data_IF_604570691283
#
_entry.id   IF_604570691283
#
_cell.length_a   1.000
_cell.length_b   1.000
_cell.length_c   1.000
_cell.angle_alpha   90.00
_cell.angle_beta   90.00
_cell.angle_gamma   90.00
#
_symmetry.space_group_name_H-M   'P 1'
#
loop_
_entity.id
_entity.type
_entity.pdbx_description
1 polymer ?
#
# COMPACT_ATOMS: atom_id res chain seq x y z
N UNK A 1 4.49 -39.76 -5.51
CA UNK A 1 3.53 -39.82 -6.10
C UNK A 1 4.25 -38.44 -6.97
N UNK A 2 3.98 -38.80 -8.40
CA UNK A 2 4.59 -37.92 -9.31
C UNK A 2 3.65 -36.64 -9.10
N UNK A 3 4.17 -35.43 -9.40
CA UNK A 3 3.35 -34.14 -9.56
C UNK A 3 2.19 -34.47 -10.30
N UNK A 4 2.14 -34.69 -11.65
CA UNK A 4 0.79 -34.79 -12.62
C UNK A 4 -0.09 -35.76 -12.15
N UNK A 5 -0.08 -36.53 -11.33
CA UNK A 5 -0.55 -37.93 -10.74
C UNK A 5 -1.30 -37.29 -9.38
N UNK A 6 -0.33 -36.12 -8.57
CA UNK A 6 -1.38 -35.65 -7.63
C UNK A 6 -2.50 -34.45 -7.77
N UNK A 7 -1.73 -33.80 -9.16
CA UNK A 7 -2.61 -32.44 -9.58
C UNK A 7 -4.12 -33.16 -10.10
N UNK A 8 -3.54 -34.53 -10.23
CA UNK A 8 -5.10 -35.32 -11.05
C UNK A 8 -5.93 -35.51 -10.42
N UNK A 9 -5.56 -36.22 -9.07
CA UNK A 9 -6.07 -36.54 -8.01
C UNK A 9 -6.73 -35.34 -7.12
N UNK A 10 -6.18 -34.36 -7.03
CA UNK A 10 -6.76 -32.50 -6.20
C UNK A 10 -7.87 -32.15 -6.90
N UNK A 11 -8.03 -32.55 -8.63
CA UNK A 11 -8.30 -32.06 -9.20
C UNK A 11 -9.76 -32.86 -9.36
N UNK A 12 -10.01 -33.94 -8.67
CA UNK A 12 -10.61 -35.33 -8.78
C UNK A 12 -11.85 -34.93 -7.31
N UNK A 13 -10.78 -34.33 -6.39
CA UNK A 13 -11.32 -33.93 -5.08
C UNK A 13 -12.76 -32.84 -5.15
N UNK A 14 -12.40 -32.12 -6.52
CA UNK A 14 -13.89 -31.36 -6.64
C UNK A 14 -14.65 -31.38 -7.47
N UNK A 15 -14.64 -33.02 -8.28
CA UNK A 15 -15.95 -33.39 -9.15
C UNK A 15 -17.13 -32.96 -8.33
N UNK A 16 -18.27 -33.26 -9.25
CA UNK A 16 -19.25 -33.36 -8.48
C UNK A 16 -19.69 -34.63 -8.17
N UNK A 17 -19.51 -36.04 -8.71
CA UNK A 17 -19.15 -36.99 -7.91
C UNK A 17 -18.99 -37.62 -6.77
N UNK A 18 -19.16 -37.85 -5.86
CA UNK A 18 -19.16 -38.41 -4.45
C UNK A 18 -18.19 -39.65 -4.23
N UNK A 19 -18.50 -40.43 -5.43
CA UNK A 19 -17.84 -41.38 -5.81
C UNK A 19 -16.44 -41.38 -5.81
N UNK A 20 -16.43 -40.49 -7.25
CA UNK A 20 -14.83 -40.58 -7.52
C UNK A 20 -14.26 -39.37 -6.67
N UNK A 21 -14.55 -38.57 -5.99
CA UNK A 21 -14.35 -37.86 -4.72
C UNK A 21 -13.97 -38.95 -3.49
N UNK A 22 -14.07 -39.92 -3.53
CA UNK A 22 -14.03 -41.04 -2.34
C UNK A 22 -12.71 -41.82 -3.05
N UNK A 23 -12.69 -42.27 -4.22
CA UNK A 23 -11.76 -42.90 -4.57
C UNK A 23 -10.79 -42.16 -4.54
N UNK A 24 -10.70 -40.52 -5.07
CA UNK A 24 -9.36 -39.51 -4.70
C UNK A 24 -8.93 -39.76 -3.41
N UNK A 25 -9.93 -39.71 -2.34
CA UNK A 25 -8.96 -39.97 -1.29
C UNK A 25 -8.56 -40.84 -0.29
N UNK A 26 -8.90 -41.82 -1.16
CA UNK A 26 -8.04 -43.31 -0.98
C UNK A 26 -7.02 -43.47 -1.93
N UNK A 27 -6.93 -43.04 -2.77
CA UNK A 27 -5.13 -43.21 -3.57
C UNK A 27 -4.47 -41.92 -2.90
N UNK A 28 -5.00 -40.95 -2.18
CA UNK A 28 -4.54 -39.74 -2.06
C UNK A 28 -3.84 -39.90 -0.22
N UNK A 29 -4.63 -41.05 0.49
CA UNK A 29 -4.48 -41.65 2.11
C UNK A 29 -2.99 -41.83 2.65
N UNK A 30 -2.27 -42.10 1.73
CA UNK A 30 -0.55 -41.87 1.64
C UNK A 30 0.42 -40.64 1.56
N UNK A 31 -0.10 -39.95 0.88
CA UNK A 31 0.44 -38.80 0.02
C UNK A 31 0.75 -37.55 1.08
N UNK A 32 1.44 -37.20 1.40
CA UNK A 32 2.28 -36.11 2.60
C UNK A 32 2.41 -34.46 1.86
N UNK A 33 2.46 -34.62 0.47
CA UNK A 33 2.39 -33.26 -0.03
C UNK A 33 2.04 -32.08 0.16
N UNK A 34 2.99 -31.10 0.72
CA UNK A 34 2.09 -30.10 1.70
C UNK A 34 0.56 -29.13 1.07
N UNK A 35 1.01 -29.14 -0.34
CA UNK A 35 -0.04 -28.64 -1.58
C UNK A 35 -1.31 -29.72 -1.58
N UNK A 36 -1.37 -30.69 -0.91
CA UNK A 36 -2.44 -31.46 -0.56
C UNK A 36 -3.78 -31.53 0.76
N UNK A 37 -2.28 -30.49 1.33
CA UNK A 37 -3.50 -30.21 2.82
C UNK A 37 -4.83 -29.40 2.43
N UNK A 38 -4.44 -27.83 2.26
CA UNK A 38 -5.72 -27.15 2.22
C UNK A 38 -7.01 -27.63 1.49
N UNK A 39 -6.92 -28.89 0.25
CA UNK A 39 -7.88 -29.86 -0.08
C UNK A 39 -8.15 -31.24 0.76
N UNK A 40 -7.66 -31.23 1.60
CA UNK A 40 -7.52 -32.29 2.86
C UNK A 40 -9.37 -31.44 3.68
N UNK A 41 -8.47 -29.94 4.04
CA UNK A 41 -9.56 -29.33 5.24
C UNK A 41 -10.60 -29.49 4.36
N UNK A 42 -10.76 -28.53 3.00
CA UNK A 42 -12.36 -28.65 2.41
C UNK A 42 -12.89 -29.67 2.23
N UNK A 43 -12.55 -30.94 2.28
CA UNK A 43 -13.28 -32.32 2.54
C UNK A 43 -14.03 -32.51 3.86
N UNK A 44 -13.15 -31.72 4.61
CA UNK A 44 -14.10 -31.75 5.96
C UNK A 44 -15.25 -31.59 5.99
N UNK A 45 -16.01 -30.46 5.13
CA UNK A 45 -17.51 -30.61 4.76
C UNK A 45 -17.84 -30.86 3.35
N UNK A 46 -17.24 -31.78 3.08
CA UNK A 46 -17.93 -32.84 1.87
C UNK A 46 -19.38 -33.29 2.00
N UNK A 47 -20.28 -32.86 1.01
CA UNK A 47 -21.77 -33.50 1.07
C UNK A 47 -21.60 -35.41 1.81
N UNK A 48 -20.99 -35.76 1.07
CA UNK A 48 -20.83 -37.17 1.08
C UNK A 48 -20.11 -37.70 2.30
N UNK A 49 -20.87 -38.52 3.35
CA UNK A 49 -20.35 -38.89 4.33
C UNK A 49 -18.93 -39.37 4.58
N UNK A 50 -19.02 -40.64 3.88
CA UNK A 50 -18.18 -41.38 3.61
C UNK A 50 -16.66 -40.30 3.02
N UNK A 51 -16.73 -39.00 2.08
CA UNK A 51 -15.39 -38.58 2.03
C UNK A 51 -14.54 -37.94 3.29
N UNK A 52 -15.77 -36.81 3.90
CA UNK A 52 -15.23 -36.17 5.41
C UNK A 52 -15.09 -37.44 6.17
N UNK A 53 -15.04 -38.79 6.54
CA UNK A 53 -14.43 -39.52 7.71
C UNK A 53 -12.68 -39.85 6.89
N UNK A 54 -13.15 -40.12 5.25
CA UNK A 54 -11.94 -40.26 4.96
C UNK A 54 -10.32 -39.18 4.73
N UNK A 55 -11.09 -37.62 4.39
CA UNK A 55 -10.49 -36.93 4.68
C UNK A 55 -9.98 -36.35 6.06
N UNK A 56 -10.96 -36.81 7.17
CA UNK A 56 -10.35 -36.16 8.39
C UNK A 56 -9.59 -37.67 9.02
N UNK A 57 -9.55 -38.67 8.33
CA UNK A 57 -8.34 -39.92 8.78
C UNK A 57 -7.32 -39.49 7.69
N UNK A 58 -7.45 -39.18 7.06
CA UNK A 58 -5.81 -38.63 6.34
C UNK A 58 -4.90 -37.27 7.22
N UNK A 59 -5.63 -36.40 7.45
CA UNK A 59 -5.70 -35.56 8.31
C UNK A 59 -4.88 -36.11 10.03
N UNK A 60 -5.96 -36.63 10.55
CA UNK A 60 -4.95 -37.14 11.69
C UNK A 60 -3.61 -38.08 11.32
N UNK A 61 -3.89 -38.59 10.59
CA UNK A 61 -1.90 -39.19 10.13
C UNK A 61 -1.02 -37.97 9.77
N UNK A 62 -1.63 -36.78 9.34
CA UNK A 62 -0.64 -35.40 9.36
C UNK A 62 -0.27 -35.38 10.85
N UNK A 63 -1.52 -35.24 11.49
CA UNK A 63 -1.09 -34.81 13.13
C UNK A 63 0.10 -34.82 13.72
N UNK A 64 0.72 -36.24 12.93
CA UNK A 64 1.79 -36.72 13.75
C UNK A 64 3.08 -36.58 13.61
N UNK A 65 3.39 -35.87 11.62
CA UNK A 65 4.32 -35.70 11.35
C UNK A 65 5.15 -34.29 11.81
N UNK A 66 6.03 -34.44 11.89
CA UNK A 66 6.94 -32.82 12.83
C UNK A 66 6.14 -31.62 11.31
N UNK A 67 6.26 -31.30 10.36
CA UNK A 67 5.68 -30.53 9.04
C UNK A 67 4.42 -30.09 9.73
N UNK A 68 3.20 -30.94 10.26
CA UNK A 68 2.11 -30.33 10.33
C UNK A 68 2.06 -29.24 10.90
N UNK A 69 2.43 -28.94 12.27
CA UNK A 69 2.15 -27.37 12.64
C UNK A 69 2.49 -26.20 11.80
N UNK A 70 3.41 -26.44 10.82
CA UNK A 70 4.06 -25.45 9.95
C UNK A 70 2.51 -25.49 9.12
N UNK A 71 2.20 -26.52 8.58
CA UNK A 71 1.11 -26.30 7.88
C UNK A 71 -0.39 -25.51 8.50
N UNK A 72 -0.23 -26.12 9.98
CA UNK A 72 -1.67 -25.58 10.46
C UNK A 72 -1.46 -24.17 10.80
N UNK A 73 -0.32 -23.70 11.09
CA UNK A 73 -0.04 -22.23 10.91
C UNK A 73 -0.38 -21.24 9.40
N UNK A 74 0.19 -21.77 8.38
CA UNK A 74 -0.04 -21.57 7.29
C UNK A 74 -1.45 -21.45 6.55
N UNK A 75 -1.88 -22.52 7.51
CA UNK A 75 -3.41 -23.01 6.77
C UNK A 75 -4.76 -22.28 8.34
N UNK A 76 -3.88 -21.86 9.36
CA UNK A 76 -4.57 -22.04 10.14
C UNK A 76 -5.83 -20.81 10.30
N UNK A 77 -6.42 -19.60 9.30
CA UNK A 77 -7.47 -19.80 8.99
C UNK A 77 -8.47 -20.32 8.33
N UNK A 78 -7.98 -21.07 7.45
CA UNK A 78 -9.24 -22.21 7.08
C UNK A 78 -9.20 -23.68 7.91
N UNK A 79 -8.32 -23.89 8.57
CA UNK A 79 -9.08 -24.62 10.08
C UNK A 79 -9.75 -23.93 11.28
N UNK A 80 -9.59 -22.29 11.09
CA UNK A 80 -10.51 -21.56 12.03
C UNK A 80 -11.84 -21.81 11.48
N UNK A 81 -12.10 -21.55 9.88
CA UNK A 81 -13.26 -21.15 9.40
C UNK A 81 -14.09 -22.69 9.09
N UNK A 82 -13.63 -23.80 9.29
CA UNK A 82 -14.01 -24.91 9.00
C UNK A 82 -15.15 -25.36 10.69
N UNK A 83 -14.62 -24.63 11.73
CA UNK A 83 -15.70 -24.75 12.92
C UNK A 83 -16.71 -23.81 12.54
N UNK A 84 -17.05 -23.55 11.33
CA UNK A 84 -18.63 -22.39 11.37
C UNK A 84 -18.92 -22.78 10.01
N UNK A 85 -19.00 -24.24 9.53
CA UNK A 85 -19.23 -25.26 8.74
C UNK A 85 -19.94 -25.67 9.28
N UNK A 86 -21.66 -25.61 8.09
CA UNK A 86 -22.65 -26.83 8.39
C UNK A 86 -21.83 -28.08 7.59
N UNK A 87 -22.00 -29.56 8.77
CA UNK A 87 -21.64 -30.65 8.04
C UNK A 87 -20.60 -31.25 8.70
N UNK A 88 -19.57 -30.37 9.79
CA UNK A 88 -18.10 -31.02 10.08
C UNK A 88 -18.03 -32.07 10.83
N UNK A 89 -16.83 -32.94 10.92
CA UNK A 89 -16.10 -33.83 11.59
C UNK A 89 -15.12 -32.75 12.74
N UNK A 90 -16.03 -33.38 13.91
CA UNK A 90 -15.42 -31.94 14.89
C UNK A 90 -14.46 -31.94 15.46
N UNK A 91 -14.22 -33.63 16.01
CA UNK A 91 -12.76 -34.06 16.43
C UNK A 91 -11.77 -33.92 15.72
N UNK A 92 -11.45 -33.51 14.47
CA UNK A 92 -10.00 -33.39 13.86
C UNK A 92 -9.65 -32.00 13.31
N UNK A 93 -10.63 -31.21 13.54
CA UNK A 93 -10.43 -29.73 13.67
C UNK A 93 -9.96 -29.28 15.24
N UNK A 94 -10.69 -29.66 16.07
CA UNK A 94 -9.81 -29.58 17.45
C UNK A 94 -8.90 -29.95 17.88
N UNK A 95 -8.66 -31.15 17.12
CA UNK A 95 -7.04 -31.64 17.46
C UNK A 95 -5.76 -30.94 16.29
N UNK A 96 -6.40 -30.62 14.87
CA UNK A 96 -5.44 -29.66 14.88
C UNK A 96 -5.16 -27.98 15.17
N UNK A 97 -6.57 -27.34 16.16
CA UNK A 97 -6.34 -26.26 17.00
C UNK A 97 -5.34 -26.73 18.22
N UNK A 98 -5.58 -27.76 18.68
CA UNK A 98 -4.84 -28.21 19.43
C UNK A 98 -3.26 -28.21 19.46
N UNK A 99 -2.93 -28.44 18.36
CA UNK A 99 -1.34 -28.61 17.67
C UNK A 99 -1.03 -27.33 17.89
N UNK A 100 -2.09 -26.51 17.69
CA UNK A 100 -1.37 -24.51 17.48
C UNK A 100 -1.16 -24.23 18.83
N UNK A 101 -2.19 -25.06 20.04
CA UNK A 101 -2.17 -24.35 21.35
C UNK A 101 -1.22 -25.02 22.13
N UNK A 102 -0.73 -26.29 21.41
CA UNK A 102 0.27 -26.65 21.81
C UNK A 102 1.66 -26.35 21.73
N UNK A 103 2.04 -25.61 20.72
CA UNK A 103 3.47 -24.86 19.95
C UNK A 103 3.12 -23.63 19.95
N UNK A 104 3.43 -23.03 20.74
CA UNK A 104 2.86 -21.75 21.35
C UNK A 104 4.31 -20.63 20.83
N UNK A 105 5.40 -21.80 20.91
CA UNK A 105 7.16 -20.76 20.63
C UNK A 105 6.96 -21.07 19.02
N UNK A 106 6.13 -21.68 17.98
CA UNK A 106 6.25 -21.51 16.65
C UNK A 106 4.73 -20.77 16.05
N UNK A 107 3.89 -19.94 16.83
CA UNK A 107 2.89 -19.20 16.96
C UNK A 107 3.69 -17.59 17.33
N UNK A 108 4.19 -17.35 18.31
CA UNK A 108 5.01 -15.91 19.21
C UNK A 108 5.62 -15.64 17.76
N UNK A 109 6.53 -16.34 17.11
CA UNK A 109 6.93 -15.12 15.63
C UNK A 109 6.20 -14.93 14.98
N UNK A 110 4.86 -15.39 14.36
CA UNK A 110 4.06 -15.23 13.90
C UNK A 110 3.47 -14.34 13.98
N UNK A 111 3.09 -14.09 15.51
CA UNK A 111 2.60 -13.09 15.55
C UNK A 111 3.24 -11.37 16.17
N UNK A 112 4.85 -11.62 16.23
CA UNK A 112 5.38 -10.88 16.24
C UNK A 112 5.75 -10.23 14.58
N UNK A 113 5.94 -11.12 13.66
CA UNK A 113 6.67 -10.88 12.43
C UNK A 113 5.59 -10.52 11.27
N UNK A 114 4.79 -11.29 11.49
CA UNK A 114 3.49 -11.30 9.96
C UNK A 114 2.62 -10.48 10.28
N UNK A 115 2.07 -9.72 9.30
CA UNK A 115 1.28 -8.56 9.47
C UNK A 115 -0.34 -9.50 8.84
N UNK A 116 -1.52 -8.24 9.03
CA UNK A 116 -2.74 -9.09 8.45
C UNK A 116 -3.83 -10.03 9.11
N UNK A 117 -4.55 -10.60 8.46
CA UNK A 117 -5.49 -11.29 8.96
C UNK A 117 -5.27 -12.53 9.05
N UNK A 118 -3.84 -13.39 9.15
CA UNK A 118 -3.61 -14.61 9.23
C UNK A 118 -2.96 -13.84 11.55
N UNK A 119 -2.51 -13.22 11.51
CA UNK A 119 -1.62 -13.13 12.58
C UNK A 119 -2.64 -12.22 13.82
N UNK A 120 -3.66 -11.47 13.44
CA UNK A 120 -4.84 -10.63 13.89
C UNK A 120 -6.11 -11.79 14.85
N UNK A 121 -6.16 -12.69 13.69
CA UNK A 121 -6.91 -13.78 13.50
C UNK A 121 -6.54 -15.02 14.79
N UNK A 122 -5.06 -15.38 14.78
CA UNK A 122 -4.27 -16.26 15.74
C UNK A 122 -4.04 -15.61 17.01
N UNK A 123 -3.76 -13.92 16.90
CA UNK A 123 -3.99 -13.37 18.71
C UNK A 123 -5.31 -13.20 18.97
N UNK A 124 -6.57 -13.02 18.27
CA UNK A 124 -7.68 -13.02 18.80
C UNK A 124 -7.82 -14.53 19.58
N UNK A 125 -7.42 -15.59 18.75
CA UNK A 125 -7.81 -16.99 18.78
C UNK A 125 -7.08 -17.35 20.32
N UNK A 126 -5.58 -17.07 20.58
CA UNK A 126 -4.90 -16.94 21.80
C UNK A 126 -5.66 -16.22 23.16
N UNK A 127 -5.98 -15.54 23.12
CA UNK A 127 -6.79 -14.23 23.75
C UNK A 127 -8.41 -14.63 24.13
N UNK A 128 -9.20 -15.28 23.46
CA UNK A 128 -10.67 -15.67 23.51
C UNK A 128 -10.01 -17.32 24.58
N UNK A 129 -9.15 -17.89 23.79
CA UNK A 129 -8.98 -19.28 24.41
C UNK A 129 -8.10 -19.29 26.00
N UNK A 130 -7.69 -18.04 26.31
CA UNK A 130 -7.03 -17.83 27.01
C UNK A 130 -5.98 -18.69 27.26
N UNK A 131 -5.35 -18.79 26.18
CA UNK A 131 -3.99 -19.62 25.74
C UNK A 131 -2.54 -19.19 26.33
N UNK A 132 -2.52 -17.64 26.58
CA UNK A 132 -1.12 -17.08 27.26
C UNK A 132 -1.98 -15.89 28.49
N UNK A 133 -1.16 -15.78 29.17
CA UNK A 133 -1.20 -14.59 30.25
C UNK A 133 -1.73 -13.33 29.75
N UNK A 134 -2.05 -12.43 30.36
CA UNK A 134 -2.22 -11.01 29.71
C UNK A 134 -0.90 -10.34 29.63
N UNK A 135 0.34 -10.76 30.65
CA UNK A 135 1.21 -9.91 30.52
C UNK A 135 2.31 -10.76 29.04
N UNK A 136 2.18 -12.05 28.88
CA UNK A 136 2.38 -12.70 28.05
C UNK A 136 2.22 -12.22 26.22
N UNK A 137 0.78 -11.63 26.40
CA UNK A 137 0.30 -11.00 25.22
C UNK A 137 -0.16 -9.28 24.85
N UNK A 138 0.34 -8.65 26.06
CA UNK A 138 1.04 -7.69 25.74
C UNK A 138 2.30 -7.36 25.60
N UNK A 139 3.34 -8.56 26.00
CA UNK A 139 4.62 -8.33 25.56
C UNK A 139 4.78 -8.50 23.74
N UNK A 140 3.88 -9.78 23.10
CA UNK A 140 3.43 -9.82 22.19
C UNK A 140 2.86 -8.64 21.29
N UNK A 141 2.10 -8.01 21.94
CA UNK A 141 1.71 -6.82 21.39
C UNK A 141 2.36 -5.69 20.82
N UNK A 142 2.95 -5.56 22.39
CA UNK A 142 4.36 -4.39 22.34
C UNK A 142 5.41 -4.08 21.01
N UNK A 143 5.36 -5.97 20.68
CA UNK A 143 6.79 -5.73 19.49
C UNK A 143 6.27 -6.39 18.41
N UNK A 144 4.84 -6.37 18.19
CA UNK A 144 4.02 -6.86 17.17
C UNK A 144 4.10 -6.01 15.80
N UNK A 145 4.76 -5.82 14.46
CA UNK A 145 4.65 -5.32 13.53
C UNK A 145 3.60 -5.21 12.64
N UNK A 146 2.60 -5.79 13.27
CA UNK A 146 1.09 -5.64 13.08
C UNK A 146 0.17 -3.94 13.62
N UNK A 147 -0.57 -3.44 13.28
CA UNK A 147 -0.80 -2.88 14.03
C UNK A 147 -2.57 -2.77 14.49
N UNK A 148 -3.16 -3.85 14.08
CA UNK A 148 -3.99 -4.20 14.98
C UNK A 148 -3.76 -5.06 15.89
N UNK A 149 -2.83 -5.67 16.42
CA UNK A 149 -2.44 -6.64 17.46
C UNK A 149 -1.67 -5.63 18.54
N UNK A 150 -1.01 -4.37 17.87
CA UNK A 150 -0.23 -3.68 18.93
C UNK A 150 -1.58 -2.76 19.52
N UNK A 151 -2.82 -2.44 19.10
CA UNK A 151 -4.07 -2.04 19.60
C UNK A 151 -4.48 -2.20 20.97
N UNK A 152 -3.56 -3.56 20.97
CA UNK A 152 -4.16 -4.42 22.37
C UNK A 152 -3.21 -4.09 23.48
N UNK A 153 -2.15 -3.57 23.10
CA UNK A 153 -0.92 -3.14 23.33
C UNK A 153 -1.48 -1.45 24.39
N UNK A 154 -1.77 -0.76 23.50
CA UNK A 154 -2.44 0.46 23.23
C UNK A 154 -3.23 0.80 24.57
N UNK A 155 -4.57 0.06 24.84
CA UNK A 155 -5.16 -0.26 25.34
C UNK A 155 -5.25 -0.44 27.10
N UNK A 156 -3.95 -1.59 26.68
CA UNK A 156 -2.83 -1.32 28.07
C UNK A 156 -2.44 -0.58 28.80
N UNK A 157 -1.91 0.21 27.68
CA UNK A 157 -0.99 1.40 28.19
C UNK A 157 -1.94 2.21 28.74
N UNK A 158 -2.80 3.11 27.68
CA UNK A 158 -3.68 3.86 28.42
C UNK A 158 -4.35 3.66 29.42
N UNK A 159 -4.27 2.84 29.90
CA UNK A 159 -5.10 2.31 31.39
C UNK A 159 -3.96 2.77 32.70
N UNK A 160 -2.52 2.59 32.15
CA UNK A 160 -1.91 2.86 33.48
C UNK A 160 -1.49 4.53 33.95
N UNK A 161 -0.79 4.50 34.85
CA UNK A 161 -1.10 5.70 35.30
C UNK A 161 0.07 6.90 34.32
N UNK A 162 -0.06 8.12 34.96
CA UNK A 162 0.37 9.24 33.40
C UNK A 162 2.33 9.20 33.47
N UNK A 163 2.69 8.33 34.36
CA UNK A 163 4.55 8.28 34.26
C UNK A 163 4.43 7.18 33.71
N UNK A 164 3.95 6.85 33.99
CA UNK A 164 4.12 5.16 32.75
C UNK A 164 3.71 5.50 31.48
N UNK A 165 2.38 6.17 31.17
CA UNK A 165 2.25 6.58 29.74
C UNK A 165 3.10 7.12 29.00
N UNK A 166 3.44 8.45 30.04
CA UNK A 166 4.37 10.04 29.42
C UNK A 166 6.32 8.74 29.30
N UNK A 167 6.70 7.65 29.87
CA UNK A 167 7.60 6.74 29.80
C UNK A 167 7.39 6.07 28.34
N UNK A 168 6.45 5.53 28.25
CA UNK A 168 5.84 4.72 26.96
C UNK A 168 6.12 5.02 25.63
N UNK A 169 5.93 6.81 25.44
CA UNK A 169 5.97 8.21 24.46
C UNK A 169 7.26 8.13 24.09
N UNK A 170 7.92 8.48 25.32
CA UNK A 170 9.94 8.24 24.69
C UNK A 170 10.41 6.73 24.05
N UNK A 171 10.04 6.04 24.95
CA UNK A 171 10.18 4.56 23.94
C UNK A 171 9.86 3.54 23.22
N UNK A 172 8.74 4.14 22.49
CA UNK A 172 8.19 3.52 21.40
C UNK A 172 8.23 3.88 20.48
N UNK A 173 8.72 2.74 19.52
CA UNK A 173 9.02 3.26 18.01
C UNK A 173 8.24 3.29 17.02
N UNK A 174 6.84 3.01 17.65
CA UNK A 174 5.54 3.01 16.30
C UNK A 174 4.45 4.32 16.35
N UNK A 175 4.27 4.76 15.52
CA UNK A 175 3.53 6.17 15.25
C UNK A 175 2.15 6.07 15.57
N UNK A 176 1.46 4.85 15.54
CA UNK A 176 0.07 4.18 15.82
C UNK A 176 0.20 4.95 17.80
N UNK A 177 1.38 4.45 18.46
CA UNK A 177 0.73 4.63 19.92
C UNK A 177 1.26 5.66 20.13
N UNK A 178 2.01 6.32 19.68
CA UNK A 178 2.68 7.43 19.98
C UNK A 178 1.25 8.60 19.86
N UNK A 179 0.80 8.17 18.87
CA UNK A 179 -0.61 9.07 18.52
C UNK A 179 -1.32 8.57 19.84
N UNK A 180 -1.98 6.96 19.83
CA UNK A 180 -2.95 7.01 21.08
C UNK A 180 -2.43 7.49 22.39
N UNK A 181 -1.08 7.88 22.81
CA UNK A 181 -0.35 8.27 24.00
C UNK A 181 -1.06 9.56 24.18
N UNK A 182 -0.45 10.27 22.85
CA UNK A 182 -0.38 11.88 23.10
C UNK A 182 -1.80 12.30 23.49
N UNK A 183 -3.16 11.56 22.59
CA UNK A 183 -4.34 11.74 22.77
C UNK A 183 -5.25 11.51 24.08
N UNK A 184 -4.30 10.34 25.20
CA UNK A 184 -4.96 10.03 26.25
C UNK A 184 -4.29 11.30 26.81
N UNK A 185 -2.58 11.56 26.60
CA UNK A 185 -2.30 12.76 27.91
C UNK A 185 -3.07 13.96 27.83
N UNK A 186 -3.50 14.25 26.19
CA UNK A 186 -4.45 15.47 26.02
C UNK A 186 -5.83 14.99 27.29
N UNK A 187 -6.42 14.08 26.50
CA UNK A 187 -7.50 14.16 27.66
C UNK A 187 -7.33 14.35 29.19
N UNK A 188 -6.87 13.62 29.40
CA UNK A 188 -5.97 13.93 30.81
C UNK A 188 -5.39 14.92 31.44
N UNK A 189 -5.54 15.79 30.57
CA UNK A 189 -4.72 17.83 30.99
C UNK A 189 -3.27 17.59 31.20
N UNK A 190 -2.77 16.30 31.08
CA UNK A 190 -1.25 16.08 31.28
C UNK A 190 -0.11 16.47 29.90
N UNK A 191 -0.68 17.09 28.81
CA UNK A 191 0.16 17.22 27.90
C UNK A 191 0.68 18.78 28.35
N UNK A 192 1.86 18.54 28.85
CA UNK A 192 2.74 19.93 28.39
C UNK A 192 3.17 19.79 27.52
N UNK A 193 4.01 21.25 27.33
CA UNK A 193 4.76 21.94 26.38
C UNK A 193 6.04 21.12 25.91
N UNK A 194 6.86 20.43 26.61
CA UNK A 194 7.81 19.76 26.70
C UNK A 194 7.94 18.56 26.09
N UNK A 195 6.23 17.96 26.18
CA UNK A 195 6.08 16.90 25.32
C UNK A 195 5.45 17.12 24.09
N UNK A 196 5.01 18.22 23.82
CA UNK A 196 4.97 18.65 22.75
C UNK A 196 5.60 19.27 21.82
N UNK A 197 6.61 19.71 22.48
CA UNK A 197 7.87 20.15 21.83
C UNK A 197 8.83 18.76 21.10
N UNK A 198 9.06 17.53 21.99
CA UNK A 198 9.22 16.53 21.52
C UNK A 198 8.56 15.85 20.69
N UNK A 199 7.16 15.64 20.58
CA UNK A 199 6.19 15.60 19.35
C UNK A 199 6.42 16.34 18.17
N UNK A 200 6.63 17.45 18.19
CA UNK A 200 6.46 18.43 17.08
C UNK A 200 8.30 18.24 16.12
N UNK A 201 9.32 17.63 17.34
CA UNK A 201 10.05 17.32 16.48
C UNK A 201 10.44 15.57 16.08
N UNK A 202 9.40 15.26 16.19
CA UNK A 202 9.11 13.74 15.90
C UNK A 202 9.33 12.94 13.92
N UNK A 203 9.81 12.39 13.51
CA UNK A 203 10.23 11.57 12.53
C UNK A 203 8.80 11.34 11.98
N UNK A 204 8.06 11.59 12.16
CA UNK A 204 6.39 10.89 11.86
C UNK A 204 5.37 12.33 11.70
N UNK A 205 5.11 12.34 10.29
CA UNK A 205 4.16 13.10 9.98
C UNK A 205 2.66 13.75 11.12
N UNK A 206 2.20 12.46 11.11
CA UNK A 206 1.08 12.39 12.33
C UNK A 206 1.40 12.82 13.48
N UNK A 207 2.69 12.88 14.05
CA UNK A 207 2.65 13.18 15.43
C UNK A 207 2.75 14.86 15.17
N UNK A 208 3.60 15.20 14.68
CA UNK A 208 4.23 16.87 14.29
C UNK A 208 2.79 17.41 14.07
N UNK A 209 2.12 16.64 13.12
CA UNK A 209 0.51 17.40 12.94
C UNK A 209 -0.42 17.67 14.43
N UNK A 210 -0.20 16.46 15.29
CA UNK A 210 -0.64 16.92 16.62
C UNK A 210 -0.35 17.83 17.40
N UNK A 211 1.46 17.75 17.66
CA UNK A 211 1.88 19.04 18.32
C UNK A 211 1.36 20.11 17.78
N UNK A 212 1.52 20.64 16.34
CA UNK A 212 0.73 21.65 15.95
C UNK A 212 -0.14 22.06 16.28
N UNK A 213 -1.34 21.20 16.19
CA UNK A 213 -2.82 21.53 16.44
C UNK A 213 -2.78 21.85 17.76
N UNK A 214 -2.36 21.09 18.82
CA UNK A 214 -2.21 21.62 20.31
C UNK A 214 -1.40 22.70 20.61
N UNK A 215 -0.60 23.10 20.39
CA UNK A 215 0.48 24.31 20.35
C UNK A 215 -0.43 25.43 19.54
N UNK A 216 -0.88 25.18 18.73
CA UNK A 216 -1.63 26.26 17.82
C UNK A 216 -3.06 26.64 19.17
N UNK A 217 -3.32 25.84 19.87
CA UNK A 217 -4.36 26.10 20.44
C UNK A 217 -4.57 26.84 21.88
N UNK A 218 -2.77 26.73 21.92
CA UNK A 218 -2.24 27.23 23.05
C UNK A 218 -1.65 28.74 22.99
N UNK A 219 -1.90 29.32 21.55
CA UNK A 219 -0.83 30.20 21.08
C UNK A 219 0.51 30.76 21.20
N UNK A 220 1.19 29.35 20.98
CA UNK A 220 2.61 28.14 20.86
C UNK A 220 3.04 29.88 19.55
N UNK A 221 4.37 30.58 19.70
CA UNK A 221 4.47 31.32 19.20
C UNK A 221 6.09 30.62 18.09
N UNK A 222 5.08 29.86 16.77
CA UNK A 222 5.83 29.26 15.95
C UNK A 222 7.45 30.19 15.16
N UNK A 223 6.70 31.21 14.97
CA UNK A 223 7.78 32.31 14.25
C UNK A 223 9.23 32.31 15.03
N UNK A 224 9.34 32.62 16.54
CA UNK A 224 10.32 32.59 17.82
C UNK A 224 11.03 31.04 17.79
N UNK A 225 10.16 30.22 17.46
CA UNK A 225 11.06 28.45 17.43
C UNK A 225 11.49 28.36 16.08
N UNK A 226 10.95 28.41 15.04
CA UNK A 226 11.72 29.08 13.67
C UNK A 226 13.28 29.39 13.94
N UNK A 227 12.74 30.92 14.42
CA UNK A 227 13.79 31.82 14.24
C UNK A 227 15.63 31.28 15.66
N UNK A 228 14.93 30.62 17.13
CA UNK A 228 16.06 29.67 17.08
C UNK A 228 16.25 28.13 16.65
N UNK A 229 15.40 27.48 15.76
CA UNK A 229 15.59 26.29 14.90
C UNK A 229 16.78 26.72 13.98
N UNK A 230 16.21 27.72 13.30
CA UNK A 230 16.85 28.30 12.18
C UNK A 230 18.30 28.68 12.13
N UNK A 231 19.44 28.67 13.23
CA UNK A 231 20.51 29.42 13.54
C UNK A 231 21.48 28.38 12.76
N UNK A 232 22.26 29.08 11.81
CA UNK A 232 22.69 28.74 10.90
C UNK A 232 24.09 27.55 11.29
N UNK A 233 24.60 27.79 12.34
CA UNK A 233 25.92 26.74 12.52
C UNK A 233 25.71 25.27 12.68
N UNK A 234 24.65 25.06 12.93
CA UNK A 234 24.30 23.36 13.19
C UNK A 234 22.90 22.70 12.42
N UNK A 235 23.05 23.41 11.17
CA UNK A 235 21.85 22.84 10.51
C UNK A 235 22.34 21.46 9.55
N UNK A 236 21.61 20.49 10.32
CA UNK A 236 22.05 18.70 9.32
C UNK A 236 20.90 18.88 8.27
N UNK A 237 21.12 17.58 7.60
CA UNK A 237 19.95 17.91 6.25
C UNK A 237 18.48 17.09 7.28
N UNK A 238 18.99 16.38 8.68
CA UNK A 238 17.92 16.13 8.55
C UNK A 238 16.85 16.80 9.89
N UNK A 239 17.52 17.79 10.26
CA UNK A 239 16.80 18.71 10.76
C UNK A 239 16.74 19.61 9.78
N UNK A 240 16.82 20.09 8.57
CA UNK A 240 16.30 20.42 7.50
C UNK A 240 15.37 20.20 7.10
N UNK A 241 15.39 18.70 6.91
CA UNK A 241 13.84 17.91 6.32
C UNK A 241 12.83 17.95 7.14
N UNK A 242 13.14 18.00 8.74
CA UNK A 242 12.33 18.46 10.07
C UNK A 242 11.24 19.54 9.91
N UNK A 243 12.28 20.39 9.86
CA UNK A 243 11.73 21.78 9.61
C UNK A 243 10.70 22.16 8.34
N UNK A 244 11.14 21.76 7.36
CA UNK A 244 10.29 21.88 5.98
C UNK A 244 9.28 20.94 5.95
N UNK A 245 9.04 20.19 6.76
CA UNK A 245 8.15 18.81 7.37
C UNK A 245 6.73 19.58 8.17
N UNK A 246 7.33 20.34 9.19
CA UNK A 246 7.27 21.69 10.42
C UNK A 246 5.89 22.66 9.34
N UNK A 247 6.81 23.46 8.40
CA UNK A 247 6.55 24.93 7.53
C UNK A 247 5.61 24.37 7.16
N UNK A 248 5.59 23.06 6.05
CA UNK A 248 4.59 22.19 5.50
C UNK A 248 3.16 22.10 5.54
N UNK A 249 3.28 21.43 7.10
CA UNK A 249 1.96 21.20 8.02
C UNK A 249 1.22 22.79 8.21
N UNK A 250 2.08 23.49 8.74
CA UNK A 250 1.83 24.98 9.21
C UNK A 250 1.38 26.11 8.00
N UNK A 251 1.87 25.34 6.77
CA UNK A 251 1.71 26.20 5.81
C UNK A 251 2.35 27.59 5.69
N UNK A 252 3.26 27.23 6.19
CA UNK A 252 4.27 28.40 6.28
C UNK A 252 4.53 29.52 5.32
N UNK A 253 5.07 30.04 5.47
CA UNK A 253 5.83 31.51 4.08
C UNK A 253 6.56 30.57 3.34
N UNK A 254 6.44 30.36 2.10
CA UNK A 254 6.95 29.77 0.70
C UNK A 254 8.50 30.48 1.06
N UNK A 255 8.73 31.34 1.06
CA UNK A 255 10.10 32.24 0.89
C UNK A 255 10.91 31.97 2.13
N UNK A 256 10.72 31.60 3.38
CA UNK A 256 11.46 30.90 4.54
C UNK A 256 11.70 29.09 3.86
N UNK A 257 10.79 28.84 3.08
CA UNK A 257 10.64 27.56 3.18
C UNK A 257 11.71 26.93 1.50
N UNK A 258 11.72 27.79 1.03
CA UNK A 258 12.89 27.81 -0.60
C UNK A 258 14.70 28.03 0.06
N UNK A 259 14.41 28.62 1.46
CA UNK A 259 15.57 29.35 1.56
C UNK A 259 16.35 28.26 2.38
N UNK A 260 14.97 27.22 2.93
CA UNK A 260 15.61 25.87 3.86
C UNK A 260 16.06 24.85 2.54
N UNK A 261 14.80 24.26 1.72
CA UNK A 261 15.02 23.56 0.63
C UNK A 261 16.44 23.54 -0.21
N UNK A 262 17.25 24.39 -0.34
CA UNK A 262 18.50 25.10 -0.90
C UNK A 262 19.50 23.95 0.40
N UNK A 263 19.34 23.18 1.06
CA UNK A 263 20.22 22.64 2.07
C UNK A 263 20.34 21.43 2.21
N UNK A 264 19.11 20.76 1.06
CA UNK A 264 18.68 18.83 0.86
C UNK A 264 19.64 18.80 -0.31
N UNK A 265 20.41 17.98 0.43
CA UNK A 265 21.48 17.62 -1.32
C UNK A 265 21.25 16.16 -1.42
N UNK A 266 20.93 15.53 -0.68
CA UNK A 266 20.11 14.00 -0.80
C UNK A 266 19.08 13.82 -1.89
N UNK A 267 19.28 13.32 -2.96
CA UNK A 267 17.87 12.89 -3.63
C UNK A 267 17.05 12.49 -3.08
N UNK A 268 16.83 11.37 -2.16
CA UNK A 268 16.04 10.37 -1.48
C UNK A 268 15.13 11.16 -0.54
N UNK A 269 15.92 12.59 -0.21
CA UNK A 269 15.28 13.36 0.95
C UNK A 269 14.56 14.34 0.39
N UNK A 270 15.25 14.88 -0.18
CA UNK A 270 14.68 15.99 -1.27
C UNK A 270 13.43 15.75 -1.95
N UNK A 271 13.36 14.65 -2.91
CA UNK A 271 12.32 14.04 -3.72
C UNK A 271 10.84 13.24 -2.15
N UNK A 272 11.38 12.95 -1.15
CA UNK A 272 10.26 12.91 -0.15
C UNK A 272 9.30 14.38 0.42
N UNK A 273 10.68 15.18 0.50
CA UNK A 273 10.08 16.52 0.96
C UNK A 273 9.02 17.33 -0.41
N UNK A 274 9.62 17.02 -2.02
CA UNK A 274 8.57 17.84 -3.01
C UNK A 274 7.84 16.63 -3.12
N UNK A 275 7.39 15.68 -3.23
CA UNK A 275 6.96 15.11 -3.26
C UNK A 275 5.33 15.08 -2.20
N UNK A 276 5.70 15.26 -0.64
CA UNK A 276 4.87 15.59 -0.04
C UNK A 276 4.25 17.33 0.33
N UNK A 277 5.02 18.18 -0.33
CA UNK A 277 4.56 19.51 -0.97
C UNK A 277 3.32 19.19 -2.32
N UNK A 278 3.57 18.63 -2.86
CA UNK A 278 2.71 18.57 -4.19
C UNK A 278 1.17 18.08 -3.22
N UNK A 279 1.44 16.47 -2.99
CA UNK A 279 0.46 15.72 -2.04
C UNK A 279 -0.20 16.73 -1.26
N UNK A 280 0.09 18.17 -0.13
CA UNK A 280 -0.73 18.59 0.08
C UNK A 280 -0.99 19.81 0.13
N UNK A 281 -0.59 20.26 -1.35
CA UNK A 281 -0.95 21.30 -2.35
C UNK A 281 -0.56 22.43 -1.80
N UNK A 282 0.82 22.51 -1.43
CA UNK A 282 1.91 23.69 -0.99
C UNK A 282 2.62 23.78 -1.88
N UNK A 283 3.23 22.73 -2.64
CA UNK A 283 3.19 23.48 -4.32
C UNK A 283 3.04 22.75 -5.67
N UNK A 284 2.75 23.55 -6.37
CA UNK A 284 2.57 22.90 -7.69
C UNK A 284 3.64 22.09 -8.36
N UNK A 285 3.36 21.64 -9.29
CA UNK A 285 4.54 20.89 -10.40
C UNK A 285 5.51 21.74 -10.86
N UNK A 286 5.55 23.12 -11.25
CA UNK A 286 6.29 23.85 -11.70
C UNK A 286 7.33 24.49 -10.50
N UNK A 287 6.71 24.84 -9.38
CA UNK A 287 7.22 24.94 -8.48
C UNK A 287 8.47 23.69 -8.48
N UNK A 288 8.13 22.34 -8.48
CA UNK A 288 8.84 20.90 -8.25
C UNK A 288 9.50 21.30 -9.10
N UNK A 289 9.84 21.13 -10.52
CA UNK A 289 10.51 21.59 -11.13
C UNK A 289 11.29 22.80 -11.49
N UNK A 290 11.28 23.83 -10.67
CA UNK A 290 12.10 24.73 -10.26
C UNK A 290 12.72 24.46 -9.67
N UNK A 291 12.50 23.78 -8.20
CA UNK A 291 13.44 23.22 -7.24
C UNK A 291 14.43 22.46 -7.82
N UNK A 292 14.27 21.16 -8.48
CA UNK A 292 14.95 20.32 -9.71
C UNK A 292 15.50 21.36 -10.65
N UNK A 293 15.18 21.70 -11.51
CA UNK A 293 16.49 22.57 -11.98
C UNK A 293 17.50 23.44 -11.10
N UNK A 294 17.22 24.70 -10.44
CA UNK A 294 17.91 25.16 -9.27
C UNK A 294 18.66 24.00 -9.07
N UNK A 295 18.76 22.98 -8.52
CA UNK A 295 19.48 22.16 -7.64
C UNK A 295 20.06 21.11 -8.84
N UNK A 296 19.72 21.03 -10.19
CA UNK A 296 20.94 20.57 -11.12
C UNK A 296 20.64 18.71 -10.85
N UNK A 297 19.62 18.66 -10.03
CA UNK A 297 19.39 17.44 -9.46
C UNK A 297 18.12 16.13 -10.17
N UNK A 298 18.81 15.08 -10.38
CA UNK A 298 18.16 14.06 -11.46
C UNK A 298 17.79 12.87 -10.33
N UNK A 299 16.29 12.66 -11.09
CA UNK A 299 15.35 11.49 -9.74
C UNK A 299 15.39 10.21 -11.03
N UNK A 300 15.76 8.65 -9.62
CA UNK A 300 15.28 7.62 -10.68
C UNK A 300 13.78 7.66 -11.22
N UNK A 301 13.48 7.03 -11.80
CA UNK A 301 12.30 6.92 -12.49
C UNK A 301 11.11 6.46 -11.32
N UNK A 302 11.66 5.32 -11.05
CA UNK A 302 10.68 4.83 -9.74
C UNK A 302 9.80 6.04 -9.00
N UNK A 303 11.31 7.07 -8.90
CA UNK A 303 10.40 8.21 -7.50
C UNK A 303 9.33 9.10 -8.72
N UNK A 304 10.15 9.38 -9.66
CA UNK A 304 9.49 10.49 -10.70
C UNK A 304 7.98 9.86 -10.82
N UNK A 305 7.71 8.87 -11.43
CA UNK A 305 6.56 7.67 -11.18
C UNK A 305 5.61 8.23 -10.05
N UNK A 306 6.01 8.37 -8.63
CA UNK A 306 5.42 8.98 -7.34
C UNK A 306 4.51 9.96 -8.13
N UNK A 307 5.07 11.13 -8.65
CA UNK A 307 4.18 12.19 -8.85
C UNK A 307 2.92 12.06 -9.66
N UNK A 308 2.44 10.81 -10.95
CA UNK A 308 1.85 10.50 -11.33
C UNK A 308 0.42 9.97 -10.74
N UNK A 309 1.14 9.52 -9.58
CA UNK A 309 -0.73 9.08 -8.55
C UNK A 309 -0.79 9.71 -8.24
N UNK A 310 -0.54 11.35 -8.09
CA UNK A 310 -1.47 12.65 -7.60
C UNK A 310 -2.29 13.29 -8.63
N UNK A 311 -3.94 13.20 -8.58
CA UNK A 311 -5.15 13.69 -9.86
C UNK A 311 -4.70 14.59 -10.16
N UNK A 312 -3.53 15.37 -10.07
CA UNK A 312 -3.66 17.14 -9.86
C UNK A 312 -2.72 16.94 -11.75
N UNK A 313 -1.64 16.05 -11.67
CA UNK A 313 -0.67 16.54 -12.93
C UNK A 313 -1.59 16.22 -14.46
N UNK A 314 -0.72 16.90 -15.12
CA UNK A 314 -1.55 17.29 -16.72
C UNK A 314 -0.85 16.61 -17.04
N UNK A 315 -0.95 15.96 -18.25
CA UNK A 315 0.08 15.54 -19.11
C UNK A 315 1.02 15.68 -19.77
N UNK A 316 1.13 17.40 -20.42
CA UNK A 316 2.06 17.92 -20.86
C UNK A 316 3.12 18.16 -19.56
N UNK A 317 2.68 18.81 -18.06
CA UNK A 317 3.32 19.11 -17.46
C UNK A 317 4.06 17.60 -16.78
N UNK A 318 4.19 15.91 -16.73
CA UNK A 318 5.06 15.06 -17.18
C UNK A 318 5.84 15.19 -17.53
N UNK A 319 6.08 15.43 -18.88
CA UNK A 319 6.89 15.52 -19.72
C UNK A 319 8.36 16.44 -19.44
N UNK A 320 8.15 17.44 -18.81
CA UNK A 320 8.59 18.51 -18.23
C UNK A 320 9.34 17.86 -16.96
N UNK A 321 8.69 16.86 -16.26
CA UNK A 321 8.84 16.30 -14.46
C UNK A 321 10.26 15.65 -15.18
N UNK A 322 9.63 14.33 -16.14
CA UNK A 322 10.63 13.39 -16.94
C UNK A 322 12.19 13.59 -17.46
N UNK A 323 11.68 15.43 -17.79
CA UNK A 323 13.69 15.71 -18.12
C UNK A 323 14.84 15.73 -16.96
N UNK A 324 13.89 15.13 -15.68
CA UNK A 324 14.68 15.11 -14.93
C UNK A 324 14.81 13.83 -14.14
N UNK A 325 14.57 12.83 -15.17
CA UNK A 325 15.14 11.54 -15.14
C UNK A 325 16.63 11.33 -14.75
N UNK A 326 17.33 10.50 -13.81
CA UNK A 326 18.82 9.99 -14.25
C UNK A 326 19.06 8.60 -15.53
N UNK A 327 17.96 8.50 -15.50
CA UNK A 327 17.45 7.23 -16.93
C UNK A 327 16.97 7.84 -18.15
N UNK A 328 17.45 7.11 -19.04
CA UNK A 328 17.08 7.84 -20.47
C UNK A 328 15.53 6.75 -20.35
N UNK A 329 14.56 7.43 -20.56
CA UNK A 329 13.09 6.86 -20.36
C UNK A 329 12.74 6.56 -21.73
N UNK A 330 12.48 5.40 -22.03
CA UNK A 330 11.78 4.46 -23.27
C UNK A 330 10.34 5.11 -23.29
N UNK A 331 9.26 5.10 -24.39
CA UNK A 331 8.06 4.99 -24.42
C UNK A 331 7.08 4.00 -23.37
N UNK A 332 7.35 3.00 -22.96
CA UNK A 332 7.51 1.96 -22.21
C UNK A 332 6.61 2.35 -20.83
N UNK A 333 8.11 3.07 -20.12
CA UNK A 333 8.00 3.49 -19.22
C UNK A 333 7.19 5.05 -19.26
N UNK A 334 7.54 5.40 -19.78
CA UNK A 334 5.92 7.03 -20.00
C UNK A 334 4.91 6.79 -20.11
N UNK A 335 4.38 5.61 -20.73
CA UNK A 335 3.17 4.95 -21.23
C UNK A 335 2.77 4.62 -19.41
N UNK A 336 4.05 4.23 -18.49
CA UNK A 336 2.57 3.93 -17.38
C UNK A 336 2.16 4.83 -16.43
N UNK A 337 1.89 6.33 -17.00
CA UNK A 337 1.19 7.08 -16.38
C UNK A 337 -0.40 7.00 -17.28
N UNK A 338 -0.14 6.18 -18.29
CA UNK A 338 -1.57 6.44 -19.32
C UNK A 338 -2.98 5.62 -18.19
N UNK A 339 -2.49 4.84 -17.65
CA UNK A 339 -3.66 4.48 -16.86
C UNK A 339 -4.38 4.84 -15.23
N UNK A 340 -3.59 5.86 -15.64
CA UNK A 340 -3.86 7.06 -14.50
C UNK A 340 -4.42 8.31 -14.68
N UNK A 341 -4.47 8.28 -15.92
CA UNK A 341 -5.25 9.09 -16.97
C UNK A 341 -6.87 9.19 -16.98
N UNK A 342 -8.03 10.79 -16.81
CA UNK A 342 -9.13 10.49 -17.82
C UNK A 342 -8.92 10.26 -18.94
N UNK A 343 -9.75 10.00 -19.96
CA UNK A 343 -9.63 9.58 -21.09
C UNK A 343 -9.41 10.76 -22.01
N UNK A 344 -9.33 11.98 -21.43
CA UNK A 344 -9.23 12.92 -22.65
C UNK A 344 -7.89 13.51 -21.99
N UNK A 345 -7.28 13.01 -20.62
CA UNK A 345 -5.82 13.31 -20.91
C UNK A 345 -5.20 12.15 -21.44
N UNK A 346 -5.64 10.64 -21.27
CA UNK A 346 -4.84 9.94 -21.86
C UNK A 346 -4.98 10.19 -23.54
N UNK A 347 -5.54 10.89 -23.99
CA UNK A 347 -5.72 11.67 -25.66
C UNK A 347 -4.42 12.54 -25.61
N UNK A 348 -3.90 13.57 -24.84
CA UNK A 348 -3.30 14.44 -24.61
C UNK A 348 -1.95 14.11 -24.32
N UNK A 349 -1.94 12.62 -23.29
CA UNK A 349 -0.59 12.02 -23.74
C UNK A 349 0.24 11.41 -24.49
N UNK A 350 -0.94 10.66 -25.36
CA UNK A 350 -0.77 10.00 -26.48
C UNK A 350 0.28 10.85 -27.03
N UNK A 351 -0.79 11.51 -27.43
CA UNK A 351 0.13 13.06 -28.47
C UNK A 351 1.17 13.65 -27.80
N UNK A 352 1.24 13.57 -26.97
CA UNK A 352 2.89 14.15 -26.13
C UNK A 352 4.15 13.15 -26.14
N UNK A 353 3.78 12.23 -25.92
CA UNK A 353 4.57 10.94 -26.30
C UNK A 353 4.86 10.55 -27.50
N UNK A 354 4.12 11.04 -28.95
CA UNK A 354 4.91 10.75 -30.32
C UNK A 354 6.09 11.33 -30.56
N UNK A 355 6.59 12.50 -30.11
CA UNK A 355 8.10 12.67 -30.19
C UNK A 355 9.14 11.89 -30.13
N UNK A 356 8.59 11.22 -29.30
CA UNK A 356 9.54 9.86 -28.83
C UNK A 356 9.44 8.24 -29.22
N UNK A 357 8.60 8.42 -30.46
CA UNK A 357 8.43 6.85 -30.93
C UNK A 357 9.51 7.05 -32.16
N UNK A 358 10.64 7.01 -31.72
CA UNK A 358 12.07 6.84 -33.31
C UNK A 358 12.13 5.70 -33.37
N UNK A 359 11.61 4.54 -32.77
CA UNK A 359 12.23 3.07 -33.82
C UNK A 359 10.46 2.32 -33.89
N UNK A 360 10.18 1.31 -35.32
CA UNK A 360 9.15 0.91 -35.70
C UNK A 360 8.41 0.50 -34.25
N UNK A 361 9.41 -0.44 -33.65
CA UNK A 361 8.57 -1.34 -32.47
C UNK A 361 7.52 0.15 -31.47
N UNK A 362 8.54 0.95 -30.90
CA UNK A 362 7.42 2.03 -30.15
C UNK A 362 6.56 2.96 -30.96
N UNK A 363 6.98 2.82 -32.37
CA UNK A 363 5.77 3.67 -33.26
C UNK A 363 4.70 2.40 -33.00
N UNK A 364 4.53 1.28 -33.35
CA UNK A 364 3.85 0.26 -32.76
C UNK A 364 2.68 0.36 -31.37
N UNK A 365 3.84 0.56 -30.80
CA UNK A 365 3.13 0.41 -29.46
C UNK A 365 2.22 1.67 -29.08
N UNK A 366 2.71 3.07 -29.27
CA UNK A 366 2.13 4.04 -29.27
C UNK A 366 0.46 3.63 -30.34
N UNK A 367 0.38 3.37 -31.35
CA UNK A 367 -0.57 3.13 -32.18
C UNK A 367 -1.35 1.76 -31.75
N UNK A 368 -0.86 1.34 -31.04
CA UNK A 368 -2.30 0.31 -30.35
C UNK A 368 -2.78 1.09 -28.97
N UNK A 369 -1.74 1.52 -28.75
CA UNK A 369 -2.23 2.71 -27.37
C UNK A 369 -3.78 3.38 -27.82
N UNK A 370 -3.13 3.65 -28.69
CA UNK A 370 -4.30 5.13 -29.62
C UNK A 370 -5.57 4.43 -30.04
N UNK A 371 -5.10 2.63 -30.89
CA UNK A 371 -6.74 2.15 -31.58
C UNK A 371 -7.24 1.83 -30.02
N UNK A 372 -7.11 1.34 -29.02
CA UNK A 372 -7.98 1.06 -28.00
C UNK A 372 -8.46 1.94 -27.22
N UNK A 373 -8.11 3.36 -27.28
CA UNK A 373 -8.73 4.37 -26.84
C UNK A 373 -9.63 4.75 -27.97
N UNK A 374 -9.71 5.00 -29.47
CA UNK A 374 -10.29 5.40 -30.29
C UNK A 374 -11.56 3.98 -29.86
N UNK A 375 -11.49 3.11 -29.61
CA UNK A 375 -12.56 2.01 -29.35
C UNK A 375 -13.54 2.18 -27.81
N UNK A 376 -13.04 3.33 -27.36
CA UNK A 376 -13.58 3.86 -26.13
C UNK A 376 -14.50 5.08 -26.00
N UNK A 377 -14.37 5.94 -27.72
CA UNK A 377 -14.49 6.94 -27.75
C UNK A 377 -16.31 6.84 -28.20
N UNK A 378 -16.99 6.13 -28.16
CA UNK A 378 -18.30 5.73 -28.49
C UNK A 378 -18.51 5.84 -27.15
N UNK A 379 -18.29 5.88 -26.35
CA UNK A 379 -18.87 5.84 -24.39
C UNK A 379 -18.60 6.79 -24.18
N UNK A 380 -17.71 7.87 -24.75
CA UNK A 380 -18.03 9.16 -24.55
C UNK A 380 -18.98 10.46 -24.62
N UNK A 381 -19.30 10.90 -23.87
CA UNK A 381 -20.53 12.46 -23.96
C UNK A 381 -20.18 13.77 -23.25
N UNK A 382 -19.04 13.47 -22.87
CA UNK A 382 -18.37 14.56 -22.17
C UNK A 382 -17.23 15.35 -22.57
N UNK A 383 -17.20 16.81 -23.19
CA UNK A 383 -16.13 17.87 -23.60
C UNK A 383 -15.26 17.43 -22.89
N UNK A 384 -13.99 17.68 -23.23
CA UNK A 384 -12.61 18.37 -21.66
C UNK A 384 -13.21 19.55 -21.48
N UNK A 385 -12.56 19.53 -20.28
CA UNK A 385 -12.37 20.57 -19.30
C UNK A 385 -11.20 21.60 -20.03
N UNK A 386 -11.24 22.02 -20.99
CA UNK A 386 -9.82 22.22 -21.76
C UNK A 386 -10.56 24.31 -21.94
N UNK A 387 -9.46 24.86 -22.17
CA UNK A 387 -10.01 26.27 -22.91
C UNK A 387 -9.99 26.15 -24.27
N UNK A 388 -10.86 26.92 -24.89
CA UNK A 388 -10.80 26.80 -26.37
C UNK A 388 -9.79 26.78 -27.39
N UNK A 389 -8.59 27.16 -26.61
CA UNK A 389 -7.20 27.48 -27.36
C UNK A 389 -6.47 26.03 -27.62
N UNK A 390 -6.81 25.71 -26.41
CA UNK A 390 -6.28 23.90 -26.06
C UNK A 390 -6.97 22.91 -26.83
N UNK A 391 -8.53 23.66 -26.88
CA UNK A 391 -9.34 21.95 -27.74
C UNK A 391 -8.50 21.93 -29.31
N UNK A 392 -8.58 23.74 -29.93
CA UNK A 392 -8.11 23.72 -31.42
C UNK A 392 -6.45 23.27 -31.11
N UNK A 393 -5.76 23.27 -30.67
CA UNK A 393 -4.26 23.09 -30.43
C UNK A 393 -4.41 21.39 -30.46
N UNK A 394 -5.44 20.79 -29.82
CA UNK A 394 -5.32 19.26 -29.73
C UNK A 394 -6.34 19.01 -30.42
N UNK A 395 -7.33 19.19 -31.28
CA UNK A 395 -7.64 18.57 -32.28
C UNK A 395 -6.63 18.40 -33.57
N UNK A 396 -6.55 19.89 -33.47
CA UNK A 396 -5.18 19.80 -34.70
C UNK A 396 -3.94 18.44 -34.79
N UNK A 397 -3.31 18.60 -33.59
CA UNK A 397 -2.42 17.41 -32.93
C UNK A 397 -2.88 16.32 -33.60
N UNK A 398 -4.25 15.79 -32.20
CA UNK A 398 -4.86 14.61 -32.71
C UNK A 398 -4.96 14.19 -34.49
N UNK A 399 -5.88 15.51 -34.88
CA UNK A 399 -5.83 15.21 -36.70
C UNK A 399 -4.32 14.84 -37.46
N UNK A 400 -3.37 15.38 -36.82
CA UNK A 400 -2.00 15.25 -37.65
C UNK A 400 -1.65 13.68 -36.97
N UNK A 401 -1.63 13.30 -36.08
CA UNK A 401 -1.47 12.15 -35.57
C UNK A 401 -2.23 10.60 -35.99
N UNK A 402 -3.44 11.03 -36.38
CA UNK A 402 -4.25 9.98 -37.05
C UNK A 402 -3.51 9.80 -38.21
N UNK A 403 -3.41 10.97 -39.14
CA UNK A 403 -2.72 10.91 -40.41
C UNK A 403 -1.74 10.03 -40.50
N UNK A 404 -0.58 10.44 -39.91
CA UNK A 404 0.59 10.02 -39.67
C UNK A 404 0.86 8.46 -39.77
N UNK A 405 0.06 8.07 -38.68
CA UNK A 405 -0.70 6.70 -38.47
C UNK A 405 -1.24 5.30 -39.11
N UNK A 406 -1.88 6.72 -40.08
CA UNK A 406 -2.92 5.83 -41.51
C UNK A 406 -4.07 5.30 -40.39
N UNK A 407 -4.87 6.12 -39.31
CA UNK A 407 -5.91 5.79 -38.46
C UNK A 407 -6.93 5.83 -39.06
N UNK A 408 -7.01 7.55 -39.94
CA UNK A 408 -8.36 8.07 -40.09
C UNK A 408 -9.37 7.02 -41.24
N UNK A 409 -9.04 6.13 -42.16
CA UNK A 409 -9.55 5.26 -42.70
C UNK A 409 -10.12 4.54 -42.26
N UNK A 410 -9.49 3.74 -41.25
CA UNK A 410 -9.98 2.65 -40.03
C UNK A 410 -10.97 3.00 -39.19
N UNK A 411 -10.56 4.48 -38.47
CA UNK A 411 -11.34 4.89 -37.25
C UNK A 411 -11.85 6.14 -37.55
N UNK A 412 -12.70 5.99 -38.85
CA UNK A 412 -13.28 7.04 -39.43
C UNK A 412 -14.54 7.79 -38.46
N UNK A 413 -15.15 6.95 -37.76
CA UNK A 413 -16.61 7.22 -36.86
C UNK A 413 -15.97 8.08 -35.59
N UNK A 414 -14.74 7.33 -34.94
CA UNK A 414 -14.44 7.45 -33.66
C UNK A 414 -13.60 8.74 -33.73
N UNK A 415 -13.12 8.95 -35.33
CA UNK A 415 -12.07 10.50 -35.44
C UNK A 415 -13.34 11.46 -35.75
N UNK A 416 -13.99 11.42 -36.47
CA UNK A 416 -15.05 12.35 -36.24
C UNK A 416 -15.83 12.67 -34.76
N UNK A 417 -16.16 11.66 -34.09
CA UNK A 417 -16.74 12.23 -33.22
C UNK A 417 -15.99 12.53 -31.88
N UNK A 418 -14.11 12.35 -32.13
CA UNK A 418 -13.51 12.94 -30.90
C UNK A 418 -13.37 14.58 -31.58
N UNK A 419 -13.40 14.68 -32.81
CA UNK A 419 -13.32 15.87 -33.25
C UNK A 419 -15.05 16.97 -33.38
N UNK A 420 -16.39 16.09 -32.79
CA UNK A 420 -16.96 17.04 -32.85
C UNK A 420 -16.99 17.37 -31.10
N UNK A 421 -16.30 16.23 -30.03
CA UNK A 421 -16.22 16.75 -28.87
C UNK A 421 -15.07 18.12 -28.27
N UNK A 422 -14.22 17.89 -29.33
CA UNK A 422 -13.30 19.15 -29.07
C UNK A 422 -13.92 20.42 -29.80
N UNK A 423 -14.71 20.11 -30.71
CA UNK A 423 -15.06 21.61 -31.37
C UNK A 423 -16.54 22.24 -30.44
#
# INVERSE_FOLDING_TARGET
MTPDKLQKYINQLYWYDGYEREAALKHLKGCFEPILFPHLLRKLSDYVPINRKLAAQHLLRWVDRPECIDLCLDYFLDIYAIQKRIRIVGEIEDILMRKISQNLDKVKPVLRFKQGKLSRTLYHYLLDKKLLSELELVEIAQFANDQGIRKYWISFVVKQDVAFIKQQLIKTQYADVKKAILYELQQRGELDEVILLQALNSQYLSIIDIAIFELKQRNFDFSKYFEKFLIPSSLTEQKVRLGLMQMLLLKWDKQDFYSLIKFLNQPSVLFVVLYKTMKLEYFDLNEVVKVLEEKQLRLPFYLLRKFILLERIQPRQLDNLYQFSNEQLGIAQRLEAYDHFSFWNKFDWLICLWKYGHTNREKQILVEKVKELLSEVQYQYYKPIWTNEEKSERAALFATFCQVFNLTEQYQVECEKVQELLT
#
